data_IF_088925516752
#
_entry.id   IF_088925516752
#
_cell.length_a   1.000
_cell.length_b   1.000
_cell.length_c   1.000
_cell.angle_alpha   90.00
_cell.angle_beta   90.00
_cell.angle_gamma   90.00
#
_symmetry.space_group_name_H-M   'P 1'
#
loop_
_entity.id
_entity.type
_entity.pdbx_description
1 polymer ?
#
# COMPACT_ATOMS: atom_id res chain seq x y z
N UNK A 1 -38.66 15.72 -20.85
CA UNK A 1 -38.59 14.92 -19.93
C UNK A 1 -37.98 16.03 -19.14
N UNK A 2 -38.37 17.09 -18.45
CA UNK A 2 -37.77 18.00 -17.00
C UNK A 2 -37.15 17.13 -16.46
N UNK A 3 -35.22 17.70 -16.75
CA UNK A 3 -34.31 17.43 -15.57
C UNK A 3 -34.80 17.86 -14.33
N UNK A 4 -34.75 17.10 -13.41
CA UNK A 4 -35.19 17.26 -11.91
C UNK A 4 -34.17 18.62 -11.65
N UNK A 5 -35.17 20.07 -10.85
CA UNK A 5 -33.90 21.04 -10.73
C UNK A 5 -33.11 20.22 -9.62
N UNK A 6 -31.41 21.39 -9.53
CA UNK A 6 -30.35 20.88 -8.86
C UNK A 6 -30.76 20.99 -7.18
N UNK A 7 -31.68 21.59 -7.29
CA UNK A 7 -32.07 22.44 -5.64
C UNK A 7 -33.27 20.90 -5.08
N UNK A 8 -33.94 20.42 -5.96
CA UNK A 8 -34.57 19.05 -5.87
C UNK A 8 -33.47 18.00 -5.18
N UNK A 9 -32.73 17.68 -5.95
CA UNK A 9 -31.02 16.65 -6.09
C UNK A 9 -30.99 17.23 -4.69
N UNK A 10 -30.34 18.55 -4.04
CA UNK A 10 -30.02 19.30 -3.12
C UNK A 10 -30.18 18.34 -1.79
N UNK A 11 -31.78 18.39 -2.08
CA UNK A 11 -32.86 18.18 -0.74
C UNK A 11 -32.31 16.69 -0.84
N UNK A 12 -32.59 16.00 -1.70
CA UNK A 12 -32.25 14.38 -1.54
C UNK A 12 -31.22 13.92 -1.08
N UNK A 13 -30.27 14.74 -1.79
CA UNK A 13 -28.82 14.36 -0.78
C UNK A 13 -28.88 14.56 0.64
N UNK A 14 -29.18 15.57 0.78
CA UNK A 14 -29.40 15.69 2.43
C UNK A 14 -30.42 14.91 3.00
N UNK A 15 -31.10 14.75 2.91
CA UNK A 15 -32.55 13.45 3.13
C UNK A 15 -31.11 12.03 3.20
N UNK A 16 -30.63 12.25 2.18
CA UNK A 16 -29.57 10.59 2.29
C UNK A 16 -28.59 10.71 3.57
N UNK A 17 -28.15 12.25 3.24
CA UNK A 17 -26.80 11.94 4.71
C UNK A 17 -27.52 11.90 5.96
N UNK A 18 -28.75 13.00 6.34
CA UNK A 18 -29.75 12.37 7.64
C UNK A 18 -29.61 11.04 8.14
N UNK A 19 -30.57 10.41 6.88
CA UNK A 19 -30.78 9.06 7.14
C UNK A 19 -29.53 8.43 7.64
N UNK A 20 -27.78 8.29 6.83
CA UNK A 20 -26.98 7.81 7.13
C UNK A 20 -26.17 8.64 8.36
N UNK A 21 -26.44 9.49 8.63
CA UNK A 21 -26.17 9.75 10.02
C UNK A 21 -26.55 9.14 11.46
N UNK A 22 -28.18 9.34 11.43
CA UNK A 22 -29.30 8.56 12.34
C UNK A 22 -28.84 6.86 12.50
N UNK A 23 -28.31 6.41 11.10
CA UNK A 23 -27.99 5.02 11.38
C UNK A 23 -26.77 4.29 11.45
N UNK A 24 -25.93 5.56 11.70
CA UNK A 24 -24.60 5.77 12.27
C UNK A 24 -25.05 5.82 13.59
N UNK A 25 -25.51 6.93 14.56
CA UNK A 25 -26.25 6.87 15.67
C UNK A 25 -26.79 5.85 16.06
N UNK A 26 -28.02 5.21 15.66
CA UNK A 26 -28.84 4.01 15.94
C UNK A 26 -27.61 2.84 16.34
N UNK A 27 -26.62 2.45 15.20
CA UNK A 27 -25.63 1.62 15.50
C UNK A 27 -24.28 1.65 16.73
N UNK A 28 -24.14 3.00 17.28
CA UNK A 28 -23.45 3.50 18.24
C UNK A 28 -21.67 3.20 17.28
N UNK A 29 -21.73 4.30 16.17
CA UNK A 29 -20.48 4.47 15.67
C UNK A 29 -19.98 5.50 16.02
N UNK A 30 -18.55 4.98 16.77
CA UNK A 30 -18.09 6.07 16.80
C UNK A 30 -16.26 6.22 15.91
N UNK A 31 -16.36 7.29 15.72
CA UNK A 31 -15.35 7.26 14.14
C UNK A 31 -13.76 6.96 15.22
N UNK A 32 -13.68 7.60 16.46
CA UNK A 32 -12.72 7.44 17.08
C UNK A 32 -12.27 5.79 17.74
N UNK A 33 -13.14 5.02 18.45
CA UNK A 33 -12.99 3.81 17.95
C UNK A 33 -12.23 2.94 17.47
N UNK A 34 -12.09 3.56 16.23
CA UNK A 34 -11.15 2.92 14.96
C UNK A 34 -9.73 3.28 15.08
N UNK A 35 -9.62 4.54 15.25
CA UNK A 35 -8.19 5.03 15.28
C UNK A 35 -7.40 4.32 15.98
N UNK A 36 -7.79 4.23 17.17
CA UNK A 36 -6.78 2.72 17.99
C UNK A 36 -6.78 1.02 17.00
N UNK A 37 -7.59 0.80 17.40
CA UNK A 37 -7.62 -0.61 16.62
C UNK A 37 -6.82 -0.56 14.94
N UNK A 38 -6.86 0.26 13.92
CA UNK A 38 -5.91 0.69 12.90
C UNK A 38 -5.02 0.79 12.93
N UNK A 39 -4.44 1.32 14.26
CA UNK A 39 -3.22 1.78 14.67
C UNK A 39 -2.64 0.47 14.95
N UNK A 40 -3.51 -0.45 15.58
CA UNK A 40 -2.83 -1.46 16.13
C UNK A 40 -2.82 -2.50 15.14
N UNK A 41 -3.63 -2.74 14.13
CA UNK A 41 -3.93 -3.30 12.90
C UNK A 41 -2.01 -3.97 12.35
N UNK A 42 -1.66 -2.19 12.32
CA UNK A 42 0.16 -2.25 11.58
C UNK A 42 0.84 -2.99 11.83
N UNK A 43 0.61 -3.40 13.45
CA UNK A 43 2.02 -3.91 14.37
C UNK A 43 1.91 -4.95 14.85
N UNK A 44 1.18 -5.79 15.60
CA UNK A 44 1.01 -6.82 15.71
C UNK A 44 0.13 -7.72 15.05
N UNK A 45 -0.80 -7.87 14.85
CA UNK A 45 -2.13 -8.82 14.66
C UNK A 45 -2.59 -9.23 12.86
N UNK A 46 -1.31 -9.45 12.74
CA UNK A 46 -0.66 -10.07 11.03
C UNK A 46 -1.14 -11.92 11.32
N UNK A 47 -1.68 -12.02 10.83
CA UNK A 47 -1.78 -13.85 10.69
C UNK A 47 -0.56 -14.06 10.65
N UNK A 48 0.16 -15.60 10.93
CA UNK A 48 0.99 -16.12 10.41
C UNK A 48 1.48 -15.86 9.14
N UNK A 49 0.18 -16.65 8.48
CA UNK A 49 0.08 -16.49 6.31
C UNK A 49 0.69 -14.91 6.17
N UNK A 50 -0.01 -13.86 6.65
CA UNK A 50 -0.31 -12.74 5.83
C UNK A 50 1.59 -12.02 6.59
N UNK A 51 2.31 -12.16 7.79
CA UNK A 51 3.75 -12.38 8.03
C UNK A 51 4.76 -13.10 7.09
N UNK A 52 4.68 -14.29 6.64
CA UNK A 52 4.96 -14.93 5.76
C UNK A 52 5.18 -14.27 4.50
N UNK A 53 3.97 -13.75 4.17
CA UNK A 53 3.61 -13.22 2.74
C UNK A 53 4.69 -11.70 2.52
N UNK A 54 4.78 -11.22 3.99
CA UNK A 54 5.41 -10.09 4.05
C UNK A 54 7.00 -9.99 3.86
N UNK A 55 7.32 -11.67 4.50
CA UNK A 55 8.65 -12.10 4.44
C UNK A 55 8.80 -12.34 2.69
N UNK A 56 8.37 -12.75 2.18
CA UNK A 56 8.33 -12.89 0.67
C UNK A 56 8.53 -11.80 0.19
N UNK A 57 7.83 -11.02 0.14
CA UNK A 57 8.25 -9.24 -0.29
C UNK A 57 9.45 -9.08 0.17
N UNK A 58 10.52 -9.19 1.45
CA UNK A 58 11.70 -8.85 1.39
C UNK A 58 12.62 -9.92 0.91
N UNK A 59 12.09 -10.89 0.51
CA UNK A 59 13.25 -12.23 -0.18
C UNK A 59 13.59 -11.39 -1.54
N UNK A 60 12.10 -10.72 -2.24
CA UNK A 60 11.90 -10.22 -3.22
C UNK A 60 12.71 -9.02 -3.33
N UNK A 61 13.31 -7.62 -2.48
CA UNK A 61 14.14 -6.93 -2.21
C UNK A 61 15.07 -7.63 -2.00
N UNK A 62 15.97 -8.66 -1.94
CA UNK A 62 17.12 -9.51 -1.43
C UNK A 62 17.73 -9.78 -3.28
N UNK A 63 16.55 -10.49 -3.97
CA UNK A 63 17.02 -10.49 -5.33
C UNK A 63 17.36 -9.43 -6.30
N UNK A 64 16.34 -8.58 -5.66
CA UNK A 64 16.54 -6.85 -6.56
C UNK A 64 18.03 -6.64 -5.79
N UNK A 65 18.49 -6.90 -4.94
CA UNK A 65 19.97 -6.52 -4.23
C UNK A 65 20.97 -7.33 -4.54
N UNK A 66 20.68 -8.27 -5.35
CA UNK A 66 21.82 -8.89 -5.69
C UNK A 66 21.64 -8.89 -7.34
N UNK A 67 20.57 -8.77 -8.22
CA UNK A 67 20.51 -8.73 -9.42
C UNK A 67 20.77 -7.00 -10.17
N UNK A 68 20.70 -6.31 -9.16
CA UNK A 68 20.34 -4.46 -10.08
C UNK A 68 21.61 -3.77 -9.02
N UNK A 69 21.83 -4.24 -7.66
CA UNK A 69 22.97 -3.66 -6.94
C UNK A 69 24.42 -4.59 -6.71
N UNK A 70 24.76 -5.76 -7.44
CA UNK A 70 25.85 -6.74 -7.50
C UNK A 70 26.10 -6.68 -6.33
N UNK A 71 24.90 -7.14 -4.90
CA UNK A 71 25.49 -7.37 -4.30
C UNK A 71 26.01 -9.00 -4.05
N UNK A 72 26.74 -9.63 -3.12
CA UNK A 72 27.40 -11.06 -3.35
C UNK A 72 25.97 -12.10 -3.28
N UNK A 73 26.29 -13.37 -3.62
CA UNK A 73 25.26 -14.31 -4.10
C UNK A 73 25.17 -14.50 -2.65
N UNK A 74 24.28 -14.70 -1.87
CA UNK A 74 24.08 -15.00 -0.57
C UNK A 74 23.90 -13.96 0.46
N UNK A 75 24.24 -12.47 0.03
CA UNK A 75 23.52 -11.63 0.98
C UNK A 75 22.35 -11.57 1.86
N UNK A 76 22.48 -11.11 3.25
CA UNK A 76 21.34 -11.92 4.33
C UNK A 76 20.91 -10.33 4.97
N UNK A 77 19.62 -9.90 4.21
CA UNK A 77 18.95 -8.80 5.38
C UNK A 77 18.16 -9.34 6.19
N UNK A 78 19.08 -9.03 7.22
CA UNK A 78 18.88 -8.95 8.91
C UNK A 78 18.75 -7.65 9.89
N UNK A 79 18.97 -8.32 10.92
CA UNK A 79 18.79 -7.26 12.36
C UNK A 79 19.54 -6.31 12.14
N UNK A 80 19.34 -4.72 12.05
CA UNK A 80 20.44 -4.07 11.62
C UNK A 80 20.60 -3.33 10.44
N UNK A 81 19.96 -4.21 9.58
CA UNK A 81 20.13 -3.60 7.98
C UNK A 81 19.56 -2.54 7.84
N UNK A 82 20.26 -1.53 6.96
CA UNK A 82 19.93 -0.15 6.70
C UNK A 82 18.97 -0.13 6.25
N UNK A 83 18.04 1.42 6.87
CA UNK A 83 16.77 1.75 5.93
C UNK A 83 16.94 1.80 4.55
N UNK A 84 16.47 1.38 3.59
CA UNK A 84 16.65 1.80 1.71
C UNK A 84 16.31 3.52 2.18
N UNK A 85 17.16 4.16 1.20
CA UNK A 85 16.76 5.41 0.56
C UNK A 85 15.16 5.36 -0.12
N UNK A 86 14.73 6.06 -0.07
CA UNK A 86 13.41 6.72 -0.96
C UNK A 86 13.35 6.04 -2.68
N UNK A 87 14.43 6.45 -3.09
CA UNK A 87 14.86 6.35 -4.42
C UNK A 87 15.33 4.82 -4.51
N UNK A 88 15.67 3.67 -3.63
CA UNK A 88 16.13 2.70 -3.84
C UNK A 88 14.75 2.01 -3.52
N UNK A 89 13.95 2.39 -2.63
CA UNK A 89 12.33 1.83 -2.45
C UNK A 89 11.91 2.01 -3.65
N UNK A 90 11.77 3.25 -4.26
CA UNK A 90 10.92 3.33 -5.77
C UNK A 90 11.78 2.67 -7.01
N UNK A 91 12.95 2.22 -7.07
CA UNK A 91 13.95 1.47 -7.80
C UNK A 91 13.31 -0.12 -7.54
N UNK A 92 13.28 -0.36 -6.91
CA UNK A 92 12.44 -1.97 -6.18
C UNK A 92 10.85 -2.24 -6.43
N UNK A 93 10.15 -0.58 -6.52
CA UNK A 93 8.61 -1.21 -6.94
C UNK A 93 9.04 -1.15 -8.55
N UNK A 94 9.73 -0.38 -9.22
CA UNK A 94 9.79 -0.42 -10.63
C UNK A 94 9.93 -1.84 -11.08
N UNK A 95 11.28 -2.31 -10.61
CA UNK A 95 11.89 -3.53 -10.67
C UNK A 95 10.72 -5.06 -10.98
N UNK A 96 10.05 -4.44 -9.47
CA UNK A 96 8.91 -5.87 -8.90
C UNK A 96 7.96 -5.82 -10.10
N UNK A 97 7.47 -4.09 -10.63
CA UNK A 97 6.30 -4.47 -11.43
C UNK A 97 7.27 -5.20 -13.01
N UNK A 98 8.14 -4.57 -13.06
CA UNK A 98 8.93 -5.51 -14.09
C UNK A 98 8.69 -7.26 -14.13
N UNK A 99 9.40 -7.40 -13.32
CA UNK A 99 9.50 -8.89 -13.11
C UNK A 99 8.27 -9.81 -12.99
N UNK A 100 7.35 -8.78 -12.68
CA UNK A 100 5.84 -9.42 -12.29
C UNK A 100 5.06 -9.85 -13.49
N UNK A 101 4.15 -10.47 -14.00
CA UNK A 101 3.21 -10.99 -14.88
C UNK A 101 1.72 -10.42 -13.98
N UNK A 102 0.89 -9.47 -14.28
CA UNK A 102 -0.53 -8.97 -14.08
C UNK A 102 -1.44 -10.27 -14.86
N UNK A 103 -2.30 -10.64 -14.00
CA UNK A 103 -3.21 -11.60 -14.69
C UNK A 103 -4.27 -11.13 -15.09
N UNK A 104 -4.85 -9.88 -14.95
CA UNK A 104 -6.25 -9.11 -15.70
C UNK A 104 -5.87 -7.72 -16.74
N UNK A 105 -4.55 -7.31 -16.66
CA UNK A 105 -4.40 -6.69 -18.02
C UNK A 105 -4.10 -6.80 -19.34
N UNK A 106 -4.32 -6.58 -20.18
CA UNK A 106 -3.53 -6.59 -21.45
C UNK A 106 -2.32 -6.46 -21.62
N UNK A 107 -1.67 -5.62 -20.98
CA UNK A 107 -0.18 -5.46 -21.18
C UNK A 107 0.61 -6.39 -20.25
N UNK A 108 -0.01 -7.24 -20.04
CA UNK A 108 0.93 -8.24 -18.76
C UNK A 108 1.02 -7.22 -17.62
N UNK A 109 0.94 -6.39 -17.59
CA UNK A 109 1.72 -5.74 -16.07
C UNK A 109 0.63 -5.37 -14.84
N UNK A 110 0.89 -5.78 -14.01
CA UNK A 110 0.67 -5.46 -12.62
C UNK A 110 -0.57 -4.51 -12.28
N UNK A 111 -1.71 -4.31 -12.09
CA UNK A 111 -2.85 -3.57 -11.70
C UNK A 111 -1.98 -2.47 -10.99
N UNK A 112 -2.19 -0.80 -10.64
CA UNK A 112 -2.47 -0.22 -9.54
C UNK A 112 -2.72 -0.43 -8.03
N UNK A 113 -3.36 -1.09 -8.40
CA UNK A 113 -3.96 -1.78 -6.63
C UNK A 113 -3.16 -3.28 -6.05
N UNK A 114 -2.22 -3.55 -6.95
CA UNK A 114 -1.77 -4.38 -6.46
C UNK A 114 -0.16 -4.30 -6.61
N UNK A 115 0.24 -3.13 -7.38
CA UNK A 115 1.65 -2.26 -6.68
C UNK A 115 1.37 -1.76 -5.48
N UNK A 116 0.30 -1.20 -5.33
CA UNK A 116 0.11 -0.41 -3.68
C UNK A 116 0.60 -1.87 -2.41
N UNK A 117 -0.65 -2.68 -2.95
CA UNK A 117 -0.84 -3.78 -1.80
C UNK A 117 0.57 -4.42 -1.49
N UNK A 118 1.51 -4.47 -2.69
CA UNK A 118 3.12 -5.09 -2.84
C UNK A 118 3.75 -4.03 -1.62
N UNK A 119 3.54 -2.99 -2.27
CA UNK A 119 4.60 -1.61 -1.41
C UNK A 119 4.40 -1.39 0.35
N UNK A 120 2.59 -1.93 0.57
CA UNK A 120 2.39 -2.09 1.82
C UNK A 120 2.54 -3.10 2.47
N UNK A 121 2.89 -3.98 1.83
CA UNK A 121 3.40 -5.93 2.31
C UNK A 121 4.90 -5.57 2.62
N UNK A 122 5.65 -4.39 2.08
CA UNK A 122 7.06 -4.47 1.97
C UNK A 122 7.40 -3.85 3.27
N UNK A 123 6.52 -3.00 3.34
CA UNK A 123 6.88 -1.90 4.85
C UNK A 123 6.92 -2.75 6.06
N UNK A 124 5.89 -3.05 6.42
CA UNK A 124 6.02 -4.28 7.56
C UNK A 124 6.42 -5.67 7.89
N UNK A 125 7.38 -6.09 6.77
CA UNK A 125 8.20 -6.93 6.37
C UNK A 125 9.40 -6.77 6.11
N UNK A 126 9.64 -5.72 6.05
CA UNK A 126 10.85 -4.95 6.32
C UNK A 126 11.37 -4.55 7.86
N UNK A 127 10.33 -4.64 8.38
CA UNK A 127 10.54 -3.96 9.64
C UNK A 127 10.58 -5.76 10.31
N UNK A 128 10.04 -6.17 10.21
CA UNK A 128 9.89 -7.77 11.06
C UNK A 128 11.33 -8.44 11.04
N UNK A 129 12.24 -8.10 9.25
CA UNK A 129 13.56 -8.77 8.88
C UNK A 129 14.46 -8.25 9.57
N UNK A 130 14.37 -6.54 9.86
CA UNK A 130 15.69 -6.24 10.22
C UNK A 130 15.27 -5.26 11.54
N UNK A 131 13.99 -5.30 11.79
CA UNK A 131 13.75 -4.20 13.68
C UNK A 131 13.78 -3.05 13.13
N UNK A 132 14.28 -2.24 11.95
CA UNK A 132 13.86 -0.56 11.51
C UNK A 132 13.03 -0.52 10.48
N UNK A 133 12.65 0.82 11.41
CA UNK A 133 11.41 1.00 10.69
C UNK A 133 11.65 2.11 9.86
N UNK A 134 11.24 2.07 8.25
CA UNK A 134 10.92 3.13 7.61
C UNK A 134 9.92 4.26 7.60
N UNK A 135 10.58 5.36 7.69
CA UNK A 135 10.49 6.70 7.96
C UNK A 135 8.84 6.86 7.70
N UNK A 136 7.97 7.61 8.31
CA UNK A 136 6.76 7.89 8.30
C UNK A 136 6.42 8.65 6.80
N UNK A 137 7.22 9.69 6.51
CA UNK A 137 7.75 10.72 5.32
C UNK A 137 7.59 9.65 4.01
N UNK A 138 9.02 8.85 4.29
CA UNK A 138 8.78 7.79 2.57
C UNK A 138 8.29 6.72 2.82
N UNK A 139 7.33 6.18 3.80
CA UNK A 139 6.42 5.67 3.47
C UNK A 139 4.94 6.51 2.73
N UNK A 140 4.98 7.59 3.22
CA UNK A 140 3.49 8.22 2.31
C UNK A 140 3.81 8.29 0.63
N UNK A 141 5.10 8.56 0.58
CA UNK A 141 5.63 8.91 -0.34
C UNK A 141 5.78 8.02 -1.95
N UNK A 142 5.94 6.66 -0.93
CA UNK A 142 6.11 5.57 -1.71
C UNK A 142 4.57 5.13 -2.18
N UNK A 143 3.95 5.43 -1.03
CA UNK A 143 2.24 4.38 -1.48
C UNK A 143 1.73 6.01 -2.55
N UNK A 144 1.42 7.13 -2.11
CA UNK A 144 1.78 8.46 -3.07
C UNK A 144 1.90 7.61 -4.98
N UNK A 145 3.24 7.53 -5.12
CA UNK A 145 3.48 7.05 -6.47
C UNK A 145 2.93 5.89 -6.58
N UNK A 146 2.72 4.79 -5.63
CA UNK A 146 2.37 3.72 -6.38
C UNK A 146 0.70 3.82 -6.40
N UNK A 147 0.26 5.23 -6.02
CA UNK A 147 -1.37 5.37 -6.55
C UNK A 147 -1.11 6.14 -8.26
N UNK A 148 0.26 6.99 -8.58
CA UNK A 148 -0.19 8.16 -9.44
C UNK A 148 0.64 7.34 -10.77
N UNK A 149 1.94 6.51 -10.77
CA UNK A 149 2.17 6.06 -11.85
C UNK A 149 1.65 5.23 -12.97
N UNK A 150 0.41 5.08 -12.47
CA UNK A 150 -0.46 4.69 -13.56
C UNK A 150 -1.36 5.34 -14.38
N UNK A 151 -1.36 6.24 -13.97
CA UNK A 151 -2.00 7.72 -14.63
C UNK A 151 -1.06 8.88 -15.92
N UNK A 152 0.55 8.35 -15.44
CA UNK A 152 1.15 9.11 -16.42
C UNK A 152 2.21 7.98 -17.31
N UNK A 153 1.67 7.81 -18.38
CA UNK A 153 2.68 7.89 -19.43
C UNK A 153 4.15 8.27 -18.84
N UNK A 154 4.78 8.03 -19.07
CA UNK A 154 6.26 8.37 -18.58
C UNK A 154 6.66 7.97 -17.45
N UNK A 155 7.72 7.56 -16.97
CA UNK A 155 9.11 7.79 -17.12
C UNK A 155 9.93 7.31 -18.27
N UNK A 156 10.59 7.99 -19.27
CA UNK A 156 12.37 7.70 -20.06
C UNK A 156 12.79 7.37 -18.62
#
# INVERSE_FOLDING_TARGET
MAGRSAAWKASQAERRREARRELRRQRGYDASAHIQKDAERTRGRASAKTKEIYKQRVRKYKEFLIDERNMPEGYKIGEGHPVPSLQDLKAFIRWLVASTKGKITPDERPTMHTILIRAQEFVPGFFFETGNEISNQDRKDLYYISTTCYFMRCFY
#
